data_IF_688297612210
#
_entry.id   IF_688297612210
#
_cell.length_a   1.000
_cell.length_b   1.000
_cell.length_c   1.000
_cell.angle_alpha   90.00
_cell.angle_beta   90.00
_cell.angle_gamma   90.00
#
_symmetry.space_group_name_H-M   'P 1'
#
loop_
_entity.id
_entity.type
_entity.pdbx_description
1 polymer ?
#
# COMPACT_ATOMS: atom_id res chain seq x y z
N UNK A 1 6.56 5.25 14.58
CA UNK A 1 5.44 6.06 14.83
C UNK A 1 4.23 4.92 15.47
N UNK A 2 3.36 5.53 15.78
CA UNK A 2 2.28 5.42 16.94
C UNK A 2 1.28 4.37 15.75
N UNK A 3 0.79 3.39 16.19
CA UNK A 3 0.01 2.53 15.58
C UNK A 3 -1.61 3.71 14.96
N UNK A 4 -2.02 4.46 16.06
CA UNK A 4 -2.47 5.47 15.79
C UNK A 4 -2.56 6.40 14.82
N UNK A 5 -1.26 6.75 14.33
CA UNK A 5 -0.72 7.67 13.66
C UNK A 5 -0.89 7.40 12.11
N UNK A 6 -0.54 5.66 12.09
CA UNK A 6 -0.54 5.20 10.53
C UNK A 6 -2.29 4.53 10.27
N UNK A 7 -3.00 4.54 11.13
CA UNK A 7 -4.56 4.48 11.02
C UNK A 7 -5.03 5.90 10.49
N UNK A 8 -4.70 6.75 11.15
CA UNK A 8 -4.98 8.57 10.66
C UNK A 8 -4.39 8.52 8.97
N UNK A 9 -3.27 7.97 8.78
CA UNK A 9 -2.98 8.28 7.13
C UNK A 9 -3.11 7.44 6.29
N UNK A 10 -4.11 6.13 7.30
CA UNK A 10 -4.83 5.09 6.08
C UNK A 10 -6.02 5.68 5.87
N UNK A 11 -6.34 6.54 6.80
CA UNK A 11 -7.55 7.00 6.43
C UNK A 11 -7.96 8.19 5.42
N UNK A 12 -7.12 8.91 5.64
CA UNK A 12 -7.00 10.15 4.72
C UNK A 12 -6.66 9.28 3.24
N UNK A 13 -6.08 8.43 3.59
CA UNK A 13 -5.60 8.08 2.09
C UNK A 13 -6.61 7.11 1.25
N UNK A 14 -7.50 6.25 1.82
CA UNK A 14 -8.68 5.79 1.66
C UNK A 14 -9.58 6.80 1.14
N UNK A 15 -9.67 7.99 1.82
CA UNK A 15 -10.88 8.83 1.49
C UNK A 15 -10.31 9.52 0.28
N UNK A 16 -8.80 10.40 -0.02
CA UNK A 16 -8.31 10.29 -1.57
C UNK A 16 -8.60 9.49 -2.35
N UNK A 17 -8.11 8.07 -2.25
CA UNK A 17 -8.47 7.54 -3.18
C UNK A 17 -9.80 7.02 -3.64
N UNK A 18 -11.08 7.16 -2.80
CA UNK A 18 -12.74 6.81 -2.84
C UNK A 18 -12.66 8.13 -4.20
N UNK A 19 -12.35 9.55 -3.36
CA UNK A 19 -12.14 10.52 -4.17
C UNK A 19 -12.06 10.83 -5.54
N UNK A 20 -11.02 10.17 -5.41
CA UNK A 20 -10.16 10.00 -7.37
C UNK A 20 -11.33 8.95 -7.88
N UNK A 21 -11.76 8.02 -7.40
CA UNK A 21 -12.36 6.97 -7.90
C UNK A 21 -14.03 7.59 -8.48
N UNK A 22 -14.38 8.54 -7.48
CA UNK A 22 -15.96 9.23 -7.55
C UNK A 22 -15.33 10.12 -9.07
N UNK A 23 -14.44 11.20 -8.78
CA UNK A 23 -14.10 12.22 -9.74
C UNK A 23 -13.53 11.29 -11.01
N UNK A 24 -13.21 10.19 -11.29
CA UNK A 24 -12.92 9.08 -12.34
C UNK A 24 -11.32 9.23 -12.07
N UNK A 25 -10.69 8.06 -12.48
CA UNK A 25 -9.15 7.52 -12.48
C UNK A 25 -8.42 8.28 -12.97
N UNK A 26 -8.47 8.04 -14.53
CA UNK A 26 -7.60 8.93 -15.42
C UNK A 26 -7.54 9.98 -15.22
N UNK A 27 -8.65 11.37 -14.44
CA UNK A 27 -7.93 12.67 -14.12
C UNK A 27 -7.11 12.47 -12.41
N UNK A 28 -7.29 11.47 -11.67
CA UNK A 28 -6.48 11.34 -10.43
C UNK A 28 -5.31 10.21 -10.54
N UNK A 29 -4.78 10.36 -11.50
CA UNK A 29 -3.85 9.43 -11.47
C UNK A 29 -2.13 9.40 -10.59
N UNK A 30 -2.41 10.61 -9.99
CA UNK A 30 -1.35 11.36 -9.55
C UNK A 30 -1.71 10.62 -7.69
N UNK A 31 -2.69 10.88 -7.69
CA UNK A 31 -3.59 10.52 -6.28
C UNK A 31 -3.98 9.26 -5.80
N UNK A 32 -4.10 8.67 -6.77
CA UNK A 32 -4.31 6.59 -6.84
C UNK A 32 -2.91 6.05 -6.58
N UNK A 33 -1.54 6.41 -7.63
CA UNK A 33 -0.72 5.78 -7.24
C UNK A 33 -0.09 6.65 -6.16
N UNK A 34 -0.39 7.78 -5.41
CA UNK A 34 0.42 7.99 -4.26
C UNK A 34 -0.27 7.37 -2.86
N UNK A 35 -1.44 7.73 -3.22
CA UNK A 35 -2.53 7.33 -1.83
C UNK A 35 -2.62 5.48 -2.08
N UNK A 36 -2.55 4.65 -2.78
CA UNK A 36 -2.63 3.48 -2.53
C UNK A 36 -1.10 2.57 -2.23
N UNK A 37 0.29 3.33 -2.30
CA UNK A 37 1.28 2.89 -2.15
C UNK A 37 1.57 3.73 -0.52
N UNK A 38 1.03 4.88 -0.23
CA UNK A 38 1.25 5.20 0.94
C UNK A 38 0.68 4.56 2.14
N UNK A 39 -0.55 4.31 1.55
CA UNK A 39 -1.72 2.72 2.20
C UNK A 39 -1.21 1.66 2.60
N UNK A 40 -0.55 1.64 1.17
CA UNK A 40 0.09 0.11 1.25
C UNK A 40 1.18 -0.38 2.61
N UNK A 41 1.43 0.69 3.09
CA UNK A 41 3.24 0.84 3.58
C UNK A 41 2.46 0.49 5.05
N UNK A 42 1.93 1.68 5.20
CA UNK A 42 0.78 2.38 6.82
C UNK A 42 0.54 0.77 6.63
N UNK A 43 -0.71 0.18 5.80
CA UNK A 43 -0.84 -1.34 6.52
C UNK A 43 0.04 -2.33 6.18
N UNK A 44 1.19 -2.32 6.24
CA UNK A 44 2.56 -3.20 6.40
C UNK A 44 2.64 -2.80 7.88
N UNK A 45 3.26 -1.62 7.99
CA UNK A 45 3.54 -0.91 9.51
C UNK A 45 2.97 -1.74 10.63
N UNK A 46 1.40 -1.45 10.38
CA UNK A 46 0.48 -1.38 11.41
C UNK A 46 0.95 -3.34 11.82
N UNK A 47 1.03 -4.02 10.33
CA UNK A 47 0.83 -5.39 11.04
C UNK A 47 2.11 -6.27 11.28
N UNK A 48 3.72 -5.04 11.37
CA UNK A 48 4.37 -5.58 11.61
C UNK A 48 4.69 -5.07 13.40
N UNK A 49 4.12 -3.33 13.47
CA UNK A 49 4.09 -3.48 14.79
C UNK A 49 2.84 -4.25 15.89
N UNK A 50 2.15 -4.23 15.13
CA UNK A 50 0.91 -5.54 15.96
C UNK A 50 2.00 -6.92 16.61
N UNK A 51 2.55 -7.36 15.47
CA UNK A 51 3.85 -8.96 15.51
C UNK A 51 4.85 -8.57 15.93
N UNK A 52 5.67 -7.18 16.79
CA UNK A 52 6.55 -6.75 17.32
C UNK A 52 7.85 -7.21 16.68
N UNK A 53 7.38 -6.99 15.20
CA UNK A 53 8.46 -7.87 14.11
C UNK A 53 9.48 -6.76 13.88
N UNK A 54 9.43 -5.25 13.78
CA UNK A 54 9.60 -4.46 13.21
C UNK A 54 10.21 -3.08 14.48
N UNK A 55 11.13 -2.46 14.65
CA UNK A 55 11.44 -0.95 16.09
C UNK A 55 10.29 -0.35 15.81
N UNK A 56 10.09 0.34 17.00
CA UNK A 56 9.25 1.29 16.84
C UNK A 56 9.55 2.72 16.31
N UNK A 57 10.65 2.80 15.93
CA UNK A 57 11.40 3.73 14.70
C UNK A 57 11.69 3.42 13.34
N UNK A 58 11.82 2.50 13.38
CA UNK A 58 11.60 1.85 11.53
C UNK A 58 10.79 2.66 10.89
N UNK A 59 10.93 3.39 9.78
CA UNK A 59 10.20 3.44 8.63
C UNK A 59 10.41 2.62 7.69
N UNK A 60 9.26 2.20 7.01
CA UNK A 60 9.57 1.38 5.99
C UNK A 60 9.15 2.18 4.42
N UNK A 61 9.95 1.99 3.63
CA UNK A 61 10.17 2.95 2.76
C UNK A 61 9.40 2.05 0.86
N UNK A 62 8.94 2.77 0.85
CA UNK A 62 7.72 2.67 -0.44
C UNK A 62 8.87 2.27 -1.57
N UNK A 63 9.73 2.42 -1.95
CA UNK A 63 10.75 2.26 -2.66
C UNK A 63 11.91 0.62 -2.38
N UNK A 64 11.29 0.07 -1.35
CA UNK A 64 11.74 -1.19 -0.88
C UNK A 64 10.64 -2.08 -1.94
N UNK A 65 9.66 -1.59 -2.58
CA UNK A 65 8.80 -2.75 -3.06
C UNK A 65 9.41 -2.66 -4.61
N UNK A 66 9.96 -2.27 -4.99
CA UNK A 66 10.85 -2.30 -6.65
C UNK A 66 10.80 -3.43 -7.22
N UNK A 67 11.30 -4.76 -6.34
CA UNK A 67 11.42 -5.83 -6.41
C UNK A 67 11.76 -6.85 -5.32
N UNK A 68 11.42 -8.17 -6.01
CA UNK A 68 11.41 -9.80 -5.00
C UNK A 68 12.79 -9.65 -4.08
N UNK A 69 13.87 -8.90 -4.38
CA UNK A 69 15.48 -9.87 -3.93
C UNK A 69 15.59 -8.41 -2.66
N UNK A 70 15.29 -7.46 -2.86
CA UNK A 70 15.03 -5.87 -2.18
C UNK A 70 13.71 -6.57 -0.73
N UNK A 71 12.95 -6.78 -1.23
CA UNK A 71 12.11 -7.12 -0.16
C UNK A 71 12.10 -8.30 0.48
N UNK A 72 12.99 -9.32 -0.08
CA UNK A 72 13.16 -10.91 0.09
C UNK A 72 14.24 -10.43 1.96
N UNK A 73 15.43 -9.42 1.55
CA UNK A 73 16.01 -9.00 2.17
C UNK A 73 15.78 -7.60 2.83
N UNK A 74 14.65 -7.50 3.15
CA UNK A 74 14.24 -6.36 3.94
C UNK A 74 13.55 -7.20 5.37
N UNK A 75 12.66 -8.26 4.69
CA UNK A 75 11.56 -9.15 5.65
C UNK A 75 11.93 -10.55 5.62
N UNK A 76 13.17 -10.60 6.40
CA UNK A 76 13.52 -11.83 6.40
C UNK A 76 12.78 -12.80 7.51
N UNK A 77 11.48 -12.31 8.28
CA UNK A 77 10.95 -12.89 8.91
C UNK A 77 9.38 -13.32 8.70
N UNK A 78 8.64 -13.70 9.12
CA UNK A 78 7.79 -14.02 8.97
C UNK A 78 6.11 -13.33 9.75
N UNK A 79 5.17 -13.59 8.88
CA UNK A 79 3.86 -13.11 9.36
C UNK A 79 3.08 -13.40 8.21
N UNK A 80 1.23 -13.30 9.06
CA UNK A 80 0.29 -13.76 7.98
C UNK A 80 0.36 -13.27 6.93
N UNK A 81 0.08 -14.24 5.69
CA UNK A 81 0.03 -14.23 4.34
C UNK A 81 0.95 -13.23 3.36
N UNK A 82 2.30 -13.16 4.15
CA UNK A 82 3.69 -12.47 4.18
C UNK A 82 3.65 -12.33 2.14
N UNK A 83 3.39 -13.17 1.37
CA UNK A 83 3.91 -13.56 0.30
C UNK A 83 2.86 -12.94 -0.77
N UNK A 84 1.67 -12.81 -0.13
CA UNK A 84 0.67 -12.22 -0.89
C UNK A 84 0.41 -11.22 -0.34
N UNK A 85 0.58 -10.38 0.26
CA UNK A 85 1.06 -8.99 0.73
C UNK A 85 1.84 -8.09 0.08
N UNK A 86 2.91 -8.85 -0.01
CA UNK A 86 4.64 -8.32 -0.43
C UNK A 86 4.43 -8.75 -2.00
N UNK A 87 3.63 -9.44 -2.36
CA UNK A 87 2.99 -9.66 -4.05
C UNK A 87 2.28 -8.49 -4.46
N UNK A 88 1.53 -8.29 -3.85
CA UNK A 88 0.10 -6.95 -3.77
C UNK A 88 1.07 -5.92 -3.67
N UNK A 89 2.01 -5.56 -2.96
CA UNK A 89 2.30 -4.36 -2.33
C UNK A 89 3.49 -3.61 -3.90
N UNK A 90 4.13 -4.85 -4.03
CA UNK A 90 4.80 -5.06 -5.66
C UNK A 90 3.94 -4.50 -6.66
N UNK A 91 2.73 -4.76 -6.72
CA UNK A 91 2.06 -4.49 -7.91
C UNK A 91 1.53 -3.69 -7.98
N UNK A 92 1.40 -2.79 -6.70
CA UNK A 92 0.83 -1.15 -6.51
C UNK A 92 1.76 -0.04 -6.70
N UNK A 93 3.07 -0.47 -6.37
CA UNK A 93 4.54 -0.03 -6.51
C UNK A 93 4.96 0.24 -8.24
N UNK A 94 5.11 -0.73 -8.30
CA UNK A 94 5.97 -0.64 -10.34
C UNK A 94 5.25 0.30 -11.24
N UNK A 95 3.72 0.50 -11.04
CA UNK A 95 3.21 1.63 -11.75
C UNK A 95 2.88 2.79 -11.07
N UNK A 96 3.62 2.64 -9.89
CA UNK A 96 3.40 3.91 -8.53
C UNK A 96 4.19 5.08 -9.26
N UNK A 97 5.66 5.06 -9.45
CA UNK A 97 6.23 6.03 -10.29
C UNK A 97 6.15 6.58 -11.95
N UNK A 98 5.34 5.71 -12.86
CA UNK A 98 4.63 6.35 -13.71
C UNK A 98 3.34 7.19 -13.38
N UNK A 99 2.66 6.82 -12.17
CA UNK A 99 1.21 7.24 -12.20
C UNK A 99 1.72 9.20 -11.54
N UNK A 100 2.76 9.04 -10.47
CA UNK A 100 2.97 10.30 -9.82
C UNK A 100 3.84 10.73 -10.60
N UNK A 101 4.84 10.76 -11.54
CA UNK A 101 5.98 11.22 -12.02
C UNK A 101 6.07 11.48 -13.54
N UNK A 102 5.59 9.98 -14.19
CA UNK A 102 5.95 9.55 -15.51
C UNK A 102 4.53 10.06 -16.32
N UNK A 103 4.50 9.62 -17.90
CA UNK A 103 3.36 9.63 -18.79
C UNK A 103 2.13 9.07 -17.79
N UNK A 104 0.76 9.89 -18.36
CA UNK A 104 -0.45 9.39 -18.11
C UNK A 104 -0.51 8.00 -18.81
N UNK A 105 -1.33 7.22 -17.82
CA UNK A 105 -1.51 5.68 -18.12
C UNK A 105 -2.85 5.49 -18.32
N UNK A 106 -3.26 4.54 -18.91
CA UNK A 106 -4.66 4.22 -19.53
C UNK A 106 -5.23 3.84 -18.32
N UNK A 107 -6.26 3.38 -18.60
CA UNK A 107 -7.41 3.46 -17.51
C UNK A 107 -7.31 1.80 -16.89
N UNK A 108 -7.35 0.83 -18.02
CA UNK A 108 -6.91 -1.25 -17.53
C UNK A 108 -5.81 -0.76 -16.10
N UNK A 109 -4.44 0.07 -16.29
CA UNK A 109 -3.70 -0.03 -15.57
C UNK A 109 -4.07 0.88 -13.65
N UNK A 110 -4.74 1.91 -14.06
CA UNK A 110 -5.35 2.44 -13.26
C UNK A 110 -6.75 0.94 -12.17
N UNK A 111 -7.00 0.65 -12.80
CA UNK A 111 -8.05 -0.26 -12.67
C UNK A 111 -7.27 -1.38 -11.91
N UNK A 112 -6.45 -1.94 -12.87
CA UNK A 112 -5.93 -3.10 -11.75
C UNK A 112 -5.15 -2.38 -10.47
N UNK A 113 -4.15 -1.60 -10.58
CA UNK A 113 -3.67 -0.84 -9.12
C UNK A 113 -5.28 -0.74 -8.03
N UNK A 114 -6.01 -0.28 -8.17
CA UNK A 114 -7.42 0.07 -7.17
C UNK A 114 -7.47 -1.90 -7.17
N UNK A 115 -7.75 -2.47 -8.02
CA UNK A 115 -8.29 -4.30 -7.77
C UNK A 115 -6.67 -4.57 -6.80
N UNK A 116 -5.87 -4.23 -6.74
CA UNK A 116 -4.68 -4.76 -6.11
C UNK A 116 -4.87 -4.19 -4.53
N UNK A 117 -4.97 -2.95 -4.74
CA UNK A 117 -5.58 -2.27 -3.28
C UNK A 117 -6.52 -2.85 -2.64
N UNK A 118 -7.62 -2.78 -3.17
CA UNK A 118 -8.76 -3.82 -2.65
C UNK A 118 -8.59 -4.97 -1.92
N UNK A 119 -7.69 -5.86 -2.86
CA UNK A 119 -7.26 -6.92 -2.30
C UNK A 119 -6.51 -6.93 -1.12
N UNK A 120 -5.40 -5.73 -0.89
CA UNK A 120 -4.87 -5.41 0.39
C UNK A 120 -5.20 -5.26 1.41
N UNK A 121 -6.72 -4.22 1.00
CA UNK A 121 -7.10 -3.93 2.36
C UNK A 121 -8.36 -5.32 2.68
N UNK A 122 -8.51 -6.13 1.98
CA UNK A 122 -9.16 -7.21 3.01
C UNK A 122 -8.24 -8.20 3.27
N UNK A 123 -6.59 -8.49 2.72
CA UNK A 123 -6.26 -8.83 3.74
C UNK A 123 -5.43 -8.44 4.76
N UNK A 124 -5.52 -6.77 4.70
CA UNK A 124 -5.35 -6.05 6.08
C UNK A 124 -6.53 -6.28 7.47
N UNK A 125 -7.50 -6.32 6.78
CA UNK A 125 -8.73 -6.44 7.32
C UNK A 125 -8.83 -7.80 8.08
N UNK A 126 -8.70 -8.77 7.80
CA UNK A 126 -8.40 -10.43 7.90
C UNK A 126 -7.25 -10.44 8.91
N UNK A 127 -6.70 -10.20 8.74
CA UNK A 127 -5.01 -10.49 9.95
C UNK A 127 -4.91 -8.98 10.94
N UNK A 128 -5.48 -7.91 10.93
CA UNK A 128 -5.67 -7.24 11.99
C UNK A 128 -6.74 -6.78 12.30
N UNK A 129 -8.12 -7.60 12.22
CA UNK A 129 -9.74 -7.13 12.82
C UNK A 129 -9.84 -5.40 12.37
N UNK A 130 -8.78 -4.72 12.09
CA UNK A 130 -9.17 -3.35 11.86
C UNK A 130 -10.71 -3.26 11.23
N UNK A 131 -11.54 -2.20 10.74
CA UNK A 131 -12.35 -2.17 10.07
C UNK A 131 -12.52 -0.97 9.27
N UNK A 132 -12.06 -0.85 8.10
CA UNK A 132 -11.80 -0.02 7.31
C UNK A 132 -12.58 0.97 6.36
#
# INVERSE_FOLDING_TARGET
MKIDSHLENLRESFEEVEMAIKKGLVLKQRTIGFHTSAAAVDMLEIILHQKNLIDPGLVLKHDWFDSMKTVSAKFPFDFPHKHLILSLMMKIEVPRNNLCYGKRQNEEVLEEIIRNFNHLKQLFQEVTGYEL
#
